data_IF_683649249985
#
_entry.id   IF_683649249985
#
_cell.length_a   1.000
_cell.length_b   1.000
_cell.length_c   1.000
_cell.angle_alpha   90.00
_cell.angle_beta   90.00
_cell.angle_gamma   90.00
#
_symmetry.space_group_name_H-M   'P 1'
#
loop_
_entity.id
_entity.type
_entity.pdbx_description
1 polymer ?
#
# COMPACT_ATOMS: atom_id res chain seq x y z
N UNK A 1 -30.03 3.44 -8.27
CA UNK A 1 -28.89 4.02 -7.06
C UNK A 1 -29.74 3.28 -5.85
N UNK A 2 -28.91 1.98 -5.73
CA UNK A 2 -29.45 0.87 -4.75
C UNK A 2 -29.10 1.59 -3.12
N UNK A 3 -29.31 0.69 -1.98
CA UNK A 3 -28.33 1.70 -0.98
C UNK A 3 -27.05 0.98 -0.36
N UNK A 4 -26.60 0.92 -1.57
CA UNK A 4 -25.15 0.39 -1.50
C UNK A 4 -24.47 1.11 -2.37
N UNK A 5 -23.34 2.28 -1.84
CA UNK A 5 -22.85 3.59 -2.56
C UNK A 5 -21.83 2.71 -3.14
N UNK A 6 -20.92 1.41 -2.52
CA UNK A 6 -19.65 0.70 -3.44
C UNK A 6 -20.30 0.25 -4.78
N UNK A 7 -21.57 -0.60 -4.70
CA UNK A 7 -22.16 -0.67 -6.03
C UNK A 7 -22.50 0.07 -6.65
N UNK A 8 -22.99 1.27 -6.37
CA UNK A 8 -23.47 2.73 -7.19
C UNK A 8 -22.12 3.24 -7.93
N UNK A 9 -21.24 3.13 -6.97
CA UNK A 9 -19.95 3.80 -7.25
C UNK A 9 -19.24 2.63 -8.90
N UNK A 10 -19.25 1.52 -8.62
CA UNK A 10 -19.20 0.14 -9.88
C UNK A 10 -19.92 0.58 -10.89
N UNK A 11 -21.43 0.82 -10.50
CA UNK A 11 -21.93 1.15 -11.66
C UNK A 11 -21.73 2.31 -12.43
N UNK A 12 -21.27 3.52 -11.91
CA UNK A 12 -21.25 4.83 -12.11
C UNK A 12 -19.60 4.87 -13.08
N UNK A 13 -18.69 3.93 -12.36
CA UNK A 13 -17.20 3.69 -13.50
C UNK A 13 -17.80 2.80 -14.55
N UNK A 14 -18.60 1.74 -14.54
CA UNK A 14 -18.91 1.24 -16.11
C UNK A 14 -19.86 2.57 -16.86
N UNK A 15 -20.41 2.82 -16.62
CA UNK A 15 -21.00 3.72 -17.24
C UNK A 15 -20.18 5.20 -17.78
N UNK A 16 -19.09 5.57 -16.76
CA UNK A 16 -17.90 6.15 -17.42
C UNK A 16 -17.18 5.82 -18.73
N UNK A 17 -16.81 4.57 -18.65
CA UNK A 17 -16.23 3.83 -19.24
C UNK A 17 -16.54 3.73 -20.69
N UNK A 18 -17.88 3.41 -20.34
CA UNK A 18 -19.01 3.08 -21.61
C UNK A 18 -19.10 4.14 -22.53
N UNK A 19 -19.40 5.35 -21.24
CA UNK A 19 -19.94 6.79 -22.71
C UNK A 19 -18.67 8.05 -22.67
N UNK A 20 -17.88 8.32 -21.94
CA UNK A 20 -16.66 8.68 -21.85
C UNK A 20 -15.54 8.46 -22.57
N UNK A 21 -15.24 9.76 -23.53
CA UNK A 21 -13.66 9.36 -24.12
C UNK A 21 -12.96 9.13 -23.28
N UNK A 22 -12.75 10.25 -22.65
CA UNK A 22 -11.57 10.11 -21.92
C UNK A 22 -11.34 8.99 -20.70
N UNK A 23 -12.38 8.63 -20.61
CA UNK A 23 -12.23 7.19 -19.74
C UNK A 23 -12.28 5.94 -20.78
N UNK A 24 -12.79 5.93 -21.99
CA UNK A 24 -12.46 4.79 -22.65
C UNK A 24 -11.10 4.92 -23.39
N UNK A 25 -10.00 6.25 -23.32
CA UNK A 25 -8.68 6.03 -24.09
C UNK A 25 -7.71 5.59 -22.31
N UNK A 26 -7.94 5.51 -21.53
CA UNK A 26 -7.49 5.20 -20.31
C UNK A 26 -7.01 3.53 -20.21
N UNK A 27 -5.53 3.27 -20.05
CA UNK A 27 -5.06 1.78 -19.47
C UNK A 27 -4.46 2.27 -18.18
N UNK A 28 -4.14 0.72 -17.70
CA UNK A 28 -3.28 0.46 -16.55
C UNK A 28 -1.87 1.28 -16.60
N UNK A 29 -1.81 1.79 -17.56
CA UNK A 29 -0.12 2.27 -17.86
C UNK A 29 -0.58 3.74 -17.37
N UNK A 30 -1.45 4.79 -17.97
CA UNK A 30 -2.14 5.65 -18.33
C UNK A 30 -2.18 6.20 -17.23
N UNK A 31 -2.94 5.64 -16.05
CA UNK A 31 -3.57 5.88 -14.76
C UNK A 31 -2.42 5.80 -13.93
N UNK A 32 -0.90 5.50 -13.68
CA UNK A 32 0.26 4.85 -12.95
C UNK A 32 0.48 6.50 -12.09
N UNK A 33 0.27 7.53 -12.69
CA UNK A 33 0.46 8.65 -11.97
C UNK A 33 -0.56 9.09 -11.07
N UNK A 34 -1.58 9.13 -11.91
CA UNK A 34 -2.55 9.29 -11.02
C UNK A 34 -2.98 9.06 -9.70
N UNK A 35 -2.92 7.09 -9.76
CA UNK A 35 -2.97 6.19 -8.70
C UNK A 35 -1.61 6.89 -7.57
N UNK A 36 -0.57 7.53 -8.11
CA UNK A 36 0.47 7.62 -7.31
C UNK A 36 -0.20 9.16 -6.62
N UNK A 37 -0.53 10.14 -7.17
CA UNK A 37 -0.94 11.16 -6.63
C UNK A 37 -2.28 11.41 -5.77
N UNK A 38 -3.41 10.59 -5.98
CA UNK A 38 -3.85 9.89 -4.55
C UNK A 38 -3.50 9.55 -3.17
N UNK A 39 -2.47 8.41 -3.48
CA UNK A 39 -1.39 7.83 -2.25
C UNK A 39 -1.02 8.57 -1.77
N UNK A 40 -0.07 9.67 -2.17
CA UNK A 40 0.61 11.27 -1.74
C UNK A 40 -0.58 12.22 -1.07
N UNK A 41 -1.66 12.36 -1.84
CA UNK A 41 -2.45 13.40 -1.03
C UNK A 41 -3.07 12.71 0.08
N UNK A 42 -3.67 11.55 -0.11
CA UNK A 42 -3.89 10.32 1.44
C UNK A 42 -2.83 10.30 2.72
N UNK A 43 -1.11 10.49 1.96
CA UNK A 43 -0.60 10.62 2.57
C UNK A 43 -0.84 11.73 3.72
N UNK A 44 -0.41 13.41 2.92
CA UNK A 44 -0.33 14.73 3.42
C UNK A 44 -2.33 14.70 4.10
N UNK A 45 -3.09 14.44 3.88
CA UNK A 45 -3.90 14.16 4.76
C UNK A 45 -3.70 13.32 6.19
N UNK A 46 -3.21 12.33 5.91
CA UNK A 46 -2.60 12.29 7.14
C UNK A 46 -1.70 12.82 7.72
N UNK A 47 -0.50 13.11 7.54
CA UNK A 47 0.60 13.52 8.04
C UNK A 47 -0.32 15.01 8.96
N UNK A 48 -1.39 16.00 7.83
CA UNK A 48 -2.18 17.05 8.78
C UNK A 48 -3.09 16.76 9.95
N UNK A 49 -3.41 15.62 10.03
CA UNK A 49 -4.25 15.05 10.81
C UNK A 49 -5.63 15.55 10.47
N UNK A 50 -5.91 15.53 9.48
CA UNK A 50 -7.46 16.57 8.28
C UNK A 50 -8.19 15.29 8.02
N UNK A 51 -8.83 14.74 8.99
CA UNK A 51 -9.97 13.61 9.01
C UNK A 51 -10.89 13.51 7.84
N UNK A 52 -11.39 15.34 7.46
CA UNK A 52 -12.11 15.42 6.25
C UNK A 52 -11.45 14.98 5.14
N UNK A 53 -10.17 15.66 4.62
CA UNK A 53 -9.83 15.44 3.49
C UNK A 53 -9.09 14.05 3.26
N UNK A 54 -8.74 13.65 4.59
CA UNK A 54 -8.22 11.77 4.68
C UNK A 54 -9.87 10.87 4.22
N UNK A 55 -10.85 11.54 4.23
CA UNK A 55 -11.75 11.06 3.42
C UNK A 55 -12.35 11.09 2.36
N UNK A 56 -12.01 12.23 1.48
CA UNK A 56 -12.26 12.84 0.01
C UNK A 56 -10.74 11.93 -0.36
N UNK A 57 -9.68 12.08 -0.31
CA UNK A 57 -8.81 11.02 -0.62
C UNK A 57 -8.60 9.33 -0.63
N UNK A 58 -9.23 9.02 0.50
CA UNK A 58 -9.40 7.61 0.80
C UNK A 58 -10.43 7.39 -0.44
N UNK A 59 -11.55 8.25 -1.04
CA UNK A 59 -12.24 7.70 -1.79
C UNK A 59 -11.80 8.26 -3.31
N UNK A 60 -10.96 9.08 -3.32
CA UNK A 60 -10.04 8.96 -4.56
C UNK A 60 -9.55 7.90 -5.21
N UNK A 61 -8.74 7.52 -3.93
CA UNK A 61 -7.74 6.03 -3.92
C UNK A 61 -8.87 4.64 -4.47
N UNK A 62 -9.86 4.74 -3.75
CA UNK A 62 -11.06 3.82 -3.96
C UNK A 62 -11.45 3.72 -5.48
N UNK A 63 -11.70 5.45 -6.43
CA UNK A 63 -11.61 4.86 -7.57
C UNK A 63 -10.80 4.61 -8.58
N UNK A 64 -9.42 4.98 -8.21
CA UNK A 64 -8.23 4.51 -8.97
C UNK A 64 -8.60 2.87 -9.05
N UNK A 65 -9.05 1.90 -8.02
CA UNK A 65 -9.16 0.48 -7.60
C UNK A 65 -9.82 -0.09 -8.66
N UNK A 66 -11.15 1.22 -8.44
CA UNK A 66 -12.47 1.09 -9.50
C UNK A 66 -12.31 1.02 -10.70
N UNK A 67 -11.44 2.14 -11.07
CA UNK A 67 -10.86 2.17 -12.55
C UNK A 67 -10.19 1.10 -13.17
N UNK A 68 -9.54 0.81 -12.32
CA UNK A 68 -8.27 -0.26 -12.93
C UNK A 68 -9.36 -1.88 -13.15
N UNK A 69 -10.20 -1.95 -11.97
CA UNK A 69 -10.83 -3.46 -12.34
C UNK A 69 -11.68 -3.05 -13.60
N UNK A 70 -12.32 -1.66 -13.74
CA UNK A 70 -13.32 -1.83 -14.42
C UNK A 70 -12.86 -1.98 -16.24
N UNK A 71 -11.29 -1.52 -16.59
CA UNK A 71 -10.66 -1.51 -17.61
C UNK A 71 -10.48 -2.77 -17.54
N UNK A 72 -9.61 -3.64 -16.74
CA UNK A 72 -9.35 -5.31 -16.69
C UNK A 72 -11.40 -6.11 -17.63
N UNK A 73 -11.93 -5.66 -16.99
CA UNK A 73 -13.77 -6.44 -17.37
C UNK A 73 -13.40 -5.72 -18.49
N UNK A 74 -13.65 -4.69 -19.01
CA UNK A 74 -14.04 -3.93 -20.35
C UNK A 74 -12.90 -4.49 -21.26
N UNK A 75 -11.91 -4.52 -20.93
CA UNK A 75 -10.65 -5.58 -22.12
C UNK A 75 -10.80 -6.78 -22.10
N UNK A 76 -11.37 -7.71 -21.50
CA UNK A 76 -11.64 -8.92 -21.37
C UNK A 76 -9.96 -9.80 -20.96
N UNK A 77 -9.33 -8.95 -19.47
CA UNK A 77 -8.71 -9.31 -18.98
C UNK A 77 -9.02 -11.06 -18.02
N UNK A 78 -10.19 -11.24 -17.55
CA UNK A 78 -11.06 -12.01 -17.16
C UNK A 78 -11.05 -11.93 -15.46
N UNK A 79 -10.70 -10.07 -15.11
CA UNK A 79 -10.89 -10.09 -13.76
C UNK A 79 -11.31 -8.75 -13.88
N UNK A 80 -12.39 -8.51 -12.52
CA UNK A 80 -12.85 -6.98 -12.27
C UNK A 80 -13.31 -7.11 -11.10
N UNK A 81 -13.95 -6.56 -10.14
CA UNK A 81 -13.90 -5.70 -8.91
C UNK A 81 -14.37 -6.68 -8.23
N UNK A 82 -15.01 -7.73 -8.45
CA UNK A 82 -15.42 -9.13 -7.41
C UNK A 82 -14.15 -10.24 -7.43
N UNK A 83 -13.51 -10.32 -8.32
CA UNK A 83 -12.21 -10.76 -8.13
C UNK A 83 -11.19 -10.12 -7.32
N UNK A 84 -10.72 -8.93 -7.72
CA UNK A 84 -10.08 -7.60 -6.68
C UNK A 84 -10.40 -8.06 -5.09
N UNK A 85 -11.94 -7.70 -4.92
CA UNK A 85 -12.52 -7.95 -3.78
C UNK A 85 -12.70 -9.62 -2.90
N UNK A 86 -12.60 -10.70 -3.56
CA UNK A 86 -12.48 -11.64 -3.30
C UNK A 86 -10.74 -12.19 -2.79
N UNK A 87 -10.26 -11.65 -3.62
CA UNK A 87 -8.63 -11.88 -3.53
C UNK A 87 -8.15 -11.78 -2.13
N UNK A 88 -8.68 -10.32 -1.53
CA UNK A 88 -8.30 -9.67 -0.67
C UNK A 88 -8.86 -10.27 0.64
N UNK A 89 -10.40 -10.31 0.41
CA UNK A 89 -11.27 -11.16 1.34
C UNK A 89 -10.74 -12.68 2.07
N UNK A 90 -9.85 -13.25 1.00
CA UNK A 90 -9.63 -14.55 1.35
C UNK A 90 -8.61 -14.35 1.85
N UNK A 91 -7.36 -13.71 1.60
CA UNK A 91 -6.29 -13.64 2.25
C UNK A 91 -6.04 -12.98 3.62
N UNK A 92 -7.47 -12.13 4.07
CA UNK A 92 -7.59 -11.63 5.34
C UNK A 92 -7.95 -12.42 6.24
N UNK A 93 -8.78 -13.37 5.51
CA UNK A 93 -9.51 -14.23 6.48
C UNK A 93 -8.47 -15.20 6.76
N UNK A 94 -7.48 -15.76 5.63
CA UNK A 94 -6.91 -16.50 5.83
C UNK A 94 -5.72 -16.21 6.81
N UNK A 95 -5.26 -14.77 6.84
CA UNK A 95 -4.04 -14.25 7.58
C UNK A 95 -4.68 -13.92 9.06
N UNK A 96 -5.55 -13.88 9.00
CA UNK A 96 -5.99 -13.60 10.31
C UNK A 96 -6.91 -15.18 11.21
N UNK A 97 -6.30 -16.00 11.37
CA UNK A 97 -7.00 -17.16 11.71
C UNK A 97 -7.18 -17.02 13.15
N UNK A 98 -6.63 -16.32 13.88
CA UNK A 98 -7.14 -15.84 15.26
C UNK A 98 -8.60 -15.10 15.48
N UNK A 99 -8.89 -14.28 14.36
CA UNK A 99 -10.40 -14.06 14.45
C UNK A 99 -11.21 -14.82 13.54
N UNK A 100 -10.36 -15.27 12.25
CA UNK A 100 -12.06 -16.43 11.84
C UNK A 100 -11.20 -17.73 12.04
N UNK A 101 -10.61 -18.08 12.78
CA UNK A 101 -10.11 -19.63 13.04
C UNK A 101 -10.01 -19.86 14.48
N UNK A 102 -9.32 -20.96 14.67
CA UNK A 102 -8.90 -21.16 16.45
C UNK A 102 -8.13 -20.96 16.52
N UNK A 103 -6.78 -20.24 15.98
CA UNK A 103 -5.61 -19.90 16.62
C UNK A 103 -5.76 -18.81 17.88
N UNK A 104 -5.40 -19.56 18.51
CA UNK A 104 -5.01 -18.39 20.13
C UNK A 104 -3.51 -17.63 19.99
N UNK A 105 -3.87 -15.83 20.05
CA UNK A 105 -2.83 -15.42 20.36
C UNK A 105 -2.85 -14.61 21.60
N UNK A 106 -1.91 -13.92 22.47
CA UNK A 106 -1.87 -13.03 23.57
C UNK A 106 -0.96 -11.66 22.84
N UNK A 107 -0.82 -11.64 21.79
CA UNK A 107 -0.28 -10.20 22.00
C UNK A 107 -0.25 -9.92 20.39
N UNK A 108 -0.01 -8.58 20.47
CA UNK A 108 0.56 -8.38 18.69
C UNK A 108 1.44 -8.43 18.39
N UNK A 109 2.40 -8.81 18.97
CA UNK A 109 3.67 -9.82 18.70
C UNK A 109 3.59 -10.28 17.86
N UNK A 110 2.76 -11.45 18.69
CA UNK A 110 2.22 -13.19 18.04
C UNK A 110 1.58 -12.97 16.87
N UNK A 111 0.00 -11.93 17.21
CA UNK A 111 -0.50 -11.46 15.87
C UNK A 111 0.65 -11.34 14.73
N UNK A 112 1.58 -10.45 14.50
CA UNK A 112 2.46 -9.79 13.32
C UNK A 112 3.38 -11.49 12.74
N UNK A 113 4.21 -12.40 13.70
CA UNK A 113 4.15 -13.45 13.79
C UNK A 113 4.19 -14.44 12.97
N UNK A 114 2.28 -14.52 13.59
CA UNK A 114 1.75 -15.13 12.74
C UNK A 114 1.37 -14.65 11.22
N UNK A 115 0.90 -13.46 10.74
CA UNK A 115 0.97 -13.12 10.31
C UNK A 115 1.84 -12.97 8.74
N UNK A 116 3.26 -12.93 9.34
CA UNK A 116 4.15 -13.39 8.67
C UNK A 116 4.66 -14.60 7.99
N UNK A 117 4.57 -15.68 8.91
CA UNK A 117 4.35 -16.99 8.12
C UNK A 117 3.37 -17.07 7.66
N UNK A 118 2.13 -17.43 7.85
CA UNK A 118 1.02 -17.12 6.42
C UNK A 118 1.04 -16.66 5.41
N UNK A 119 1.95 -15.38 5.67
CA UNK A 119 2.57 -14.73 4.31
C UNK A 119 3.77 -15.29 3.21
N UNK A 120 4.64 -15.70 4.36
CA UNK A 120 5.69 -16.72 3.91
C UNK A 120 5.08 -18.09 3.00
N UNK A 121 4.71 -18.80 3.77
CA UNK A 121 3.99 -20.08 3.18
C UNK A 121 3.54 -19.91 1.97
N UNK A 122 2.80 -18.98 1.62
CA UNK A 122 2.09 -18.82 -0.05
C UNK A 122 3.50 -18.07 -0.88
N UNK A 123 4.35 -17.58 -0.72
CA UNK A 123 5.19 -17.22 -1.10
C UNK A 123 6.90 -17.97 -1.80
N UNK A 124 6.77 -18.70 -2.58
CA UNK A 124 8.12 -19.62 -2.59
C UNK A 124 8.91 -18.72 -3.18
N UNK A 125 9.52 -17.41 -2.27
CA UNK A 125 10.24 -16.32 -2.59
C UNK A 125 12.16 -17.34 -3.21
N UNK A 126 12.41 -17.05 -4.21
CA UNK A 126 13.48 -17.26 -4.45
C UNK A 126 15.22 -15.87 -4.03
N UNK A 127 14.31 -15.01 -3.75
CA UNK A 127 15.35 -13.75 -3.55
C UNK A 127 14.32 -13.33 -2.31
N UNK A 128 15.56 -11.75 -1.46
CA UNK A 128 15.45 -11.40 -0.47
C UNK A 128 14.61 -10.25 -1.07
N UNK A 129 14.69 -10.04 -2.56
CA UNK A 129 14.10 -8.54 -3.14
C UNK A 129 12.69 -8.99 -4.03
N UNK A 130 12.97 -10.19 -4.29
CA UNK A 130 11.75 -10.48 -4.51
C UNK A 130 9.99 -9.99 -4.46
N UNK A 131 9.37 -9.05 -5.52
CA UNK A 131 8.28 -8.46 -5.47
C UNK A 131 8.61 -7.71 -4.18
N UNK A 132 9.53 -6.62 -4.03
CA UNK A 132 9.49 -5.53 -4.32
C UNK A 132 9.70 -4.68 -5.10
N UNK A 133 9.11 -3.62 -5.46
CA UNK A 133 9.32 -2.67 -6.56
C UNK A 133 9.95 -2.40 -6.65
N UNK A 134 10.61 -1.80 -7.48
CA UNK A 134 12.14 -0.77 -7.76
C UNK A 134 11.88 0.41 -7.35
N UNK A 135 10.77 0.67 -7.99
CA UNK A 135 9.81 2.32 -8.15
C UNK A 135 9.39 2.62 -6.61
N UNK A 136 9.58 2.04 -5.51
CA UNK A 136 9.31 2.50 -4.35
C UNK A 136 10.37 3.51 -3.80
N UNK A 137 10.15 4.45 -3.11
CA UNK A 137 10.58 5.50 -2.14
C UNK A 137 11.72 5.16 -1.67
N UNK A 138 12.79 4.94 -1.59
CA UNK A 138 14.23 5.02 -1.41
C UNK A 138 14.26 4.03 0.34
N UNK A 139 13.49 5.04 1.10
CA UNK A 139 13.01 4.83 2.78
C UNK A 139 12.07 3.53 2.81
N UNK A 140 10.75 3.56 1.84
CA UNK A 140 10.35 2.02 1.98
C UNK A 140 10.56 1.27 1.46
N UNK A 141 11.67 1.22 0.26
CA UNK A 141 12.20 0.27 -0.29
C UNK A 141 13.31 -0.89 1.04
N UNK A 142 14.22 -0.04 1.55
CA UNK A 142 15.27 -0.30 2.89
C UNK A 142 14.15 -0.95 3.68
N UNK A 143 13.01 -0.48 3.95
CA UNK A 143 12.03 -0.88 5.00
C UNK A 143 11.41 -2.41 4.66
N UNK A 144 11.52 -2.73 3.65
CA UNK A 144 10.78 -3.99 2.72
C UNK A 144 12.11 -4.94 3.07
N UNK A 145 12.91 -4.24 2.60
CA UNK A 145 14.24 -5.05 2.35
C UNK A 145 14.91 -5.89 4.17
N UNK A 146 14.60 -4.92 4.71
CA UNK A 146 15.10 -4.69 6.46
C UNK A 146 14.33 -6.01 6.84
N UNK A 147 13.04 -5.61 6.73
CA UNK A 147 12.31 -6.91 7.38
C UNK A 147 12.13 -8.13 6.88
N UNK A 148 12.62 -8.40 5.60
CA UNK A 148 13.06 -9.59 5.27
C UNK A 148 14.38 -10.20 5.44
N UNK A 149 15.09 -9.41 5.67
CA UNK A 149 16.91 -9.92 5.84
C UNK A 149 17.10 -9.38 7.57
N UNK A 150 16.46 -9.11 8.28
CA UNK A 150 16.92 -8.26 9.27
C UNK A 150 17.40 -7.29 9.59
N UNK A 151 17.30 -6.83 11.01
CA UNK A 151 17.84 -5.18 11.22
C UNK A 151 19.93 -5.27 12.09
N UNK A 152 20.11 -6.46 11.87
CA UNK A 152 21.76 -6.64 12.39
C UNK A 152 22.42 -6.46 10.93
N UNK A 153 22.86 -4.81 10.71
CA UNK A 153 23.34 -4.69 9.81
C UNK A 153 24.60 -4.40 10.81
N UNK A 154 26.26 -4.57 9.99
CA UNK A 154 27.16 -4.65 10.17
C UNK A 154 27.68 -2.76 10.05
N UNK A 155 28.68 -2.24 11.14
CA UNK A 155 29.05 -0.85 11.20
C UNK A 155 29.53 -0.39 10.06
N UNK A 156 29.48 0.29 9.14
CA UNK A 156 29.97 0.70 7.84
C UNK A 156 30.44 2.45 7.80
N UNK A 157 31.27 2.70 6.82
CA UNK A 157 31.68 4.39 6.67
C UNK A 157 30.94 4.55 5.52
N UNK A 158 30.35 3.45 5.01
CA UNK A 158 29.35 3.87 3.59
C UNK A 158 28.24 4.51 3.63
N UNK A 159 27.82 5.79 2.83
CA UNK A 159 26.95 6.56 2.95
C UNK A 159 24.98 5.82 2.94
N UNK A 160 25.33 4.93 2.00
CA UNK A 160 24.19 4.30 1.67
C UNK A 160 23.92 2.83 2.93
N UNK A 161 24.74 2.86 4.05
CA UNK A 161 25.11 1.32 4.88
C UNK A 161 24.46 2.47 5.70
N UNK A 162 25.10 3.25 6.24
CA UNK A 162 24.77 4.55 7.19
C UNK A 162 23.04 5.02 7.08
N UNK A 163 22.97 5.49 5.49
CA UNK A 163 21.08 5.66 5.76
C UNK A 163 20.20 4.53 6.18
N UNK A 164 20.88 3.17 5.46
CA UNK A 164 20.29 2.08 6.05
C UNK A 164 19.99 1.96 7.04
N UNK A 165 21.01 1.86 8.13
CA UNK A 165 21.38 1.64 9.55
C UNK A 165 20.35 2.63 10.17
N UNK A 166 19.95 3.90 9.67
CA UNK A 166 19.23 5.11 10.12
C UNK A 166 17.66 4.65 9.89
N UNK A 167 17.58 3.81 9.02
CA UNK A 167 15.55 2.73 8.32
C UNK A 167 15.72 1.97 9.57
N UNK A 168 17.05 1.15 10.20
CA UNK A 168 16.78 0.13 10.95
C UNK A 168 16.53 0.60 12.46
N UNK A 169 17.22 1.81 12.61
CA UNK A 169 16.81 2.53 13.92
C UNK A 169 15.46 2.83 13.99
N UNK A 170 14.79 3.35 12.98
CA UNK A 170 13.54 3.90 13.11
C UNK A 170 12.67 2.75 13.25
N UNK A 171 12.82 1.39 12.66
CA UNK A 171 11.67 0.49 12.63
C UNK A 171 11.64 0.12 14.07
N UNK A 172 13.15 -0.09 14.85
CA UNK A 172 13.19 -0.26 16.33
C UNK A 172 12.40 0.70 17.06
N UNK A 173 12.57 1.77 16.95
CA UNK A 173 11.71 2.74 17.31
C UNK A 173 10.22 2.72 17.17
N UNK A 174 9.69 2.08 16.30
CA UNK A 174 8.54 2.39 15.54
C UNK A 174 8.18 3.55 14.85
N UNK A 175 9.13 4.41 14.55
CA UNK A 175 8.98 5.61 13.65
C UNK A 175 9.14 5.40 11.75
N UNK A 176 8.18 6.08 11.31
CA UNK A 176 8.00 6.33 10.27
C UNK A 176 9.53 6.93 9.37
N UNK A 177 10.27 6.54 9.10
CA UNK A 177 11.32 7.00 8.54
C UNK A 177 11.48 7.97 7.36
N UNK A 178 10.02 8.04 6.39
CA UNK A 178 9.82 8.67 5.13
C UNK A 178 8.87 10.31 5.99
N UNK A 179 8.05 10.34 6.70
CA UNK A 179 7.82 11.24 8.32
C UNK A 179 9.02 11.97 8.71
N UNK A 180 9.34 11.33 9.25
CA UNK A 180 10.48 11.53 10.11
C UNK A 180 11.93 12.61 9.46
N UNK A 181 12.23 12.33 8.21
CA UNK A 181 13.14 13.15 7.32
C UNK A 181 12.24 14.03 6.86
N UNK A 182 11.25 13.95 6.15
CA UNK A 182 10.26 15.11 5.80
C UNK A 182 10.23 16.31 6.43
N UNK A 183 9.91 15.95 8.22
CA UNK A 183 9.52 16.80 8.83
C UNK A 183 11.06 17.73 9.49
N UNK A 184 12.33 16.90 9.36
CA UNK A 184 13.49 17.36 9.42
C UNK A 184 14.02 17.95 8.50
N UNK A 185 13.75 17.71 7.39
CA UNK A 185 13.85 18.83 6.27
C UNK A 185 12.86 20.12 6.21
N UNK A 186 12.00 20.24 6.62
CA UNK A 186 11.12 20.98 6.56
C UNK A 186 11.94 22.02 7.70
N UNK A 187 11.89 21.65 9.07
CA UNK A 187 12.34 22.15 10.04
C UNK A 187 13.89 22.55 9.82
N UNK A 188 15.01 22.16 9.33
CA UNK A 188 15.78 22.70 8.52
C UNK A 188 15.74 24.15 7.74
N UNK A 189 14.76 23.87 6.41
CA UNK A 189 14.76 24.78 5.76
C UNK A 189 13.92 26.45 6.58
N UNK A 190 12.87 26.00 7.52
CA UNK A 190 12.53 26.77 8.42
C UNK A 190 13.81 27.71 9.19
N UNK A 191 14.60 27.72 9.62
CA UNK A 191 16.09 28.17 10.41
C UNK A 191 16.92 28.44 9.27
N UNK A 192 16.80 27.96 8.01
CA UNK A 192 17.43 28.65 7.03
C UNK A 192 17.19 30.24 6.74
#
# INVERSE_FOLDING_TARGET
MTDDPVHDLIEVMSRLRAECPWTQQQTHTSLRHYLIEEAYETLEALDAGDSEHLREELGDLLMQVVFHAEIARSDGEGWGIDEVAEGIRDKLVHRNPHVFGDVVVSSAAEVDANWQRLKAERQQRTSALEGIPEQLPALLYAEKVLARTGIDLDASDDLGDRLLALVAEARVEGIDPDLALKQAARRHAERA
#
